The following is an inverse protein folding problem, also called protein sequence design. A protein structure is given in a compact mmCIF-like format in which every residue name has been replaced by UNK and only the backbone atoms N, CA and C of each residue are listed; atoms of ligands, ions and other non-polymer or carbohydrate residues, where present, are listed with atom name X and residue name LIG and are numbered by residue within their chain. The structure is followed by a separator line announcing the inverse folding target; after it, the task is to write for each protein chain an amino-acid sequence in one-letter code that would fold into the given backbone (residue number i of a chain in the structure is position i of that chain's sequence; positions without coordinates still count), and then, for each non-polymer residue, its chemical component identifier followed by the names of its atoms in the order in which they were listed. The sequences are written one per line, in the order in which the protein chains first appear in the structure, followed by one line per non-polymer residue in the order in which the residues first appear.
data_IF_311796124860
#
_entry.id   IF_311796124860
#
_cell.length_a   1.000
_cell.length_b   1.000
_cell.length_c   1.000
_cell.angle_alpha   90.00
_cell.angle_beta   90.00
_cell.angle_gamma   90.00
#
_symmetry.space_group_name_H-M   'P 1'
#
loop_
_entity.id
_entity.type
_entity.pdbx_description
1 polymer ?
#
# COMPACT_ATOMS: atom_id res chain seq x y z
N UNK A 1 33.21 -21.03 -27.45
CA UNK A 1 33.18 -19.96 -27.43
C UNK A 1 32.19 -18.37 -28.12
N UNK A 2 32.06 -18.81 -29.43
CA UNK A 2 30.99 -17.97 -29.82
C UNK A 2 29.60 -17.70 -29.19
N UNK A 3 29.35 -19.13 -28.94
CA UNK A 3 27.62 -19.06 -27.78
C UNK A 3 28.08 -17.86 -26.62
N UNK A 4 29.06 -17.91 -25.80
CA UNK A 4 29.07 -17.03 -24.96
C UNK A 4 28.87 -15.56 -25.33
N UNK A 5 29.38 -14.74 -26.40
CA UNK A 5 29.15 -13.31 -27.13
C UNK A 5 27.86 -13.09 -27.38
N UNK A 6 26.92 -14.12 -27.73
CA UNK A 6 25.85 -14.06 -28.12
C UNK A 6 24.73 -13.79 -27.12
N UNK A 7 25.23 -14.41 -25.79
CA UNK A 7 24.51 -14.70 -24.28
C UNK A 7 24.65 -13.66 -23.85
N UNK A 8 25.45 -13.00 -23.58
CA UNK A 8 25.97 -11.76 -22.94
C UNK A 8 25.15 -10.48 -23.87
N UNK A 9 25.39 -10.19 -25.16
CA UNK A 9 24.36 -9.49 -25.64
C UNK A 9 23.10 -9.47 -25.33
N UNK A 10 22.70 -10.72 -25.65
CA UNK A 10 20.94 -11.02 -25.06
C UNK A 10 20.34 -10.26 -24.39
N UNK A 11 21.50 -10.92 -22.83
CA UNK A 11 21.54 -10.72 -21.72
C UNK A 11 21.49 -9.04 -21.50
N UNK A 12 22.32 -8.29 -21.92
CA UNK A 12 22.45 -6.95 -22.16
C UNK A 12 21.59 -6.16 -22.62
N UNK A 13 20.97 -6.61 -23.89
CA UNK A 13 19.73 -6.00 -24.23
C UNK A 13 18.66 -6.12 -23.26
N UNK A 14 18.11 -7.50 -22.70
CA UNK A 14 17.26 -7.58 -21.91
C UNK A 14 16.89 -6.70 -20.52
N UNK A 15 18.13 -6.63 -20.64
CA UNK A 15 18.68 -5.52 -19.04
C UNK A 15 18.23 -4.07 -19.55
N UNK A 16 18.32 -3.97 -20.36
CA UNK A 16 18.45 -2.25 -21.47
C UNK A 16 16.70 -2.08 -21.21
N UNK A 17 16.08 -3.30 -21.71
CA UNK A 17 14.13 -3.02 -21.63
C UNK A 17 13.93 -2.56 -20.43
N UNK A 18 14.39 -3.79 -19.18
CA UNK A 18 13.89 -3.73 -18.01
C UNK A 18 14.26 -2.31 -17.34
N UNK A 19 15.39 -1.92 -17.51
CA UNK A 19 16.14 -0.34 -17.26
C UNK A 19 15.22 0.88 -18.28
N UNK A 20 14.62 0.71 -19.12
CA UNK A 20 13.49 1.54 -19.78
C UNK A 20 12.49 1.25 -18.95
N UNK A 21 11.29 0.24 -18.96
CA UNK A 21 10.11 0.27 -18.19
C UNK A 21 10.49 0.34 -16.80
N UNK A 22 11.19 -0.03 -16.10
CA UNK A 22 11.39 0.74 -14.50
C UNK A 22 11.25 2.08 -14.58
N UNK A 23 11.96 2.59 -15.44
CA UNK A 23 12.28 4.39 -15.72
C UNK A 23 10.95 4.81 -16.02
N UNK A 24 10.46 4.32 -16.79
CA UNK A 24 8.65 5.01 -17.11
C UNK A 24 7.86 4.77 -16.08
N UNK A 25 8.25 3.48 -15.23
CA UNK A 25 7.03 3.11 -14.23
C UNK A 25 7.42 4.38 -12.84
N UNK A 26 8.67 4.30 -12.73
CA UNK A 26 8.96 5.67 -11.77
C UNK A 26 8.72 6.81 -12.28
N UNK A 27 8.50 7.29 -13.45
CA UNK A 27 8.04 8.76 -13.97
C UNK A 27 6.39 8.32 -13.59
N UNK A 28 6.17 7.68 -13.90
CA UNK A 28 4.47 7.59 -13.90
C UNK A 28 4.05 7.35 -12.11
N UNK A 29 4.75 6.79 -11.62
CA UNK A 29 4.41 6.97 -9.78
C UNK A 29 5.01 8.45 -9.60
N UNK A 30 5.73 8.57 -10.05
CA UNK A 30 5.83 10.50 -9.28
C UNK A 30 4.88 11.48 -9.86
N UNK A 31 4.53 11.09 -10.66
CA UNK A 31 2.96 12.11 -11.22
C UNK A 31 1.84 11.45 -10.54
N UNK A 32 1.60 10.42 -10.45
CA UNK A 32 0.49 9.66 -9.37
C UNK A 32 0.70 10.20 -8.37
N UNK A 33 1.72 10.41 -7.67
CA UNK A 33 1.58 11.38 -6.07
C UNK A 33 1.55 12.23 -5.87
N UNK A 34 1.72 13.24 -6.62
CA UNK A 34 1.05 14.74 -6.58
C UNK A 34 -0.52 14.45 -6.82
N UNK A 35 -0.84 13.54 -7.78
CA UNK A 35 -1.98 13.43 -7.71
C UNK A 35 -2.97 13.38 -6.58
N UNK A 36 -2.56 12.20 -6.13
CA UNK A 36 -2.87 11.25 -4.08
C UNK A 36 -3.00 12.57 -3.35
N UNK A 37 -1.55 12.83 -3.45
CA UNK A 37 -1.63 14.30 -2.34
C UNK A 37 -2.37 14.96 -2.30
N UNK A 38 -2.66 15.69 -3.56
CA UNK A 38 -4.13 16.84 -4.10
C UNK A 38 -5.37 16.08 -3.90
N UNK A 39 -6.25 15.29 -3.97
CA UNK A 39 -6.91 14.55 -3.52
C UNK A 39 -6.94 14.01 -2.17
N UNK A 40 -6.22 14.26 -1.37
CA UNK A 40 -6.05 13.46 0.06
C UNK A 40 -6.21 15.02 0.71
N UNK A 41 -5.72 16.18 -0.03
CA UNK A 41 -5.65 17.20 0.69
C UNK A 41 -7.29 18.28 0.37
N UNK A 42 -7.83 17.78 -1.00
CA UNK A 42 -9.41 18.27 -1.16
C UNK A 42 -10.02 17.62 -0.48
N UNK A 43 -9.93 16.54 0.04
CA UNK A 43 -10.68 15.15 0.79
C UNK A 43 -10.76 16.45 2.41
N UNK A 44 -9.70 16.74 3.33
CA UNK A 44 -9.58 17.62 4.42
C UNK A 44 -10.24 18.07 4.83
N UNK A 45 -11.14 19.52 4.14
CA UNK A 45 -11.93 20.45 4.57
C UNK A 45 -13.28 19.46 5.38
N UNK A 46 -13.54 18.91 3.86
CA UNK A 46 -15.01 18.15 4.23
C UNK A 46 -14.51 16.86 5.87
N UNK A 47 -13.56 16.04 5.94
CA UNK A 47 -13.28 15.78 6.86
C UNK A 47 -13.54 16.32 8.12
N UNK A 48 -12.62 17.78 8.09
CA UNK A 48 -12.69 18.31 9.21
C UNK A 48 -14.40 18.60 10.02
N UNK A 49 -14.78 19.31 8.79
CA UNK A 49 -16.07 19.57 9.39
C UNK A 49 -17.24 18.73 9.90
N UNK A 50 -16.78 17.21 9.10
CA UNK A 50 -17.61 16.01 9.27
C UNK A 50 -17.59 15.60 10.86
N UNK A 51 -16.26 15.91 11.13
CA UNK A 51 -15.55 15.40 12.72
C UNK A 51 -15.77 16.62 13.57
N UNK A 52 -15.71 17.79 13.43
CA UNK A 52 -16.61 19.18 14.32
C UNK A 52 -18.09 19.00 14.50
N UNK A 53 -18.62 18.43 13.48
CA UNK A 53 -20.33 18.27 13.84
C UNK A 53 -20.27 16.83 14.43
N UNK A 54 -19.78 15.71 14.45
CA UNK A 54 -20.34 15.15 15.10
C UNK A 54 -19.15 15.09 16.87
N UNK A 55 -18.51 15.54 16.74
CA UNK A 55 -18.19 16.47 18.31
C UNK A 55 -19.06 17.09 18.94
N UNK A 56 -19.35 18.18 18.14
CA UNK A 56 -20.55 18.99 18.70
C UNK A 56 -21.87 18.20 19.08
N UNK A 57 -22.29 17.48 18.15
CA UNK A 57 -23.24 16.43 18.58
C UNK A 57 -23.59 15.75 20.21
N UNK A 58 -22.22 14.94 19.92
CA UNK A 58 -21.42 14.00 20.80
C UNK A 58 -21.50 14.93 21.96
N UNK A 59 -20.56 16.10 22.21
CA UNK A 59 -20.78 16.86 23.20
C UNK A 59 -21.69 17.68 23.76
N UNK A 60 -22.51 17.97 22.67
CA UNK A 60 -23.88 19.24 23.62
C UNK A 60 -24.98 18.04 23.57
N UNK A 61 -25.31 16.18 23.29
CA UNK A 61 -26.36 16.08 23.43
C UNK A 61 -25.85 14.46 24.33
N UNK A 62 -26.12 14.68 25.33
CA UNK A 62 -26.23 12.87 26.04
C UNK A 62 -26.78 11.82 25.57
N UNK A 63 -26.52 11.53 24.55
CA UNK A 63 -27.44 10.27 23.60
C UNK A 63 -26.28 9.91 23.43
N UNK A 64 -26.48 8.32 23.86
CA UNK A 64 -25.92 7.09 23.62
C UNK A 64 -26.16 6.28 21.86
N UNK A 65 -25.35 6.63 21.40
CA UNK A 65 -25.40 6.30 19.64
C UNK A 65 -24.86 5.04 20.33
N UNK A 66 -25.60 3.59 18.99
CA UNK A 66 -24.82 2.31 18.74
C UNK A 66 -23.43 2.52 18.33
N UNK A 67 -22.89 3.06 17.59
CA UNK A 67 -21.52 3.73 16.70
C UNK A 67 -20.55 4.09 17.69
N UNK A 68 -21.05 4.50 18.94
CA UNK A 68 -19.69 5.00 20.01
C UNK A 68 -20.30 4.80 21.17
N UNK A 69 -20.63 3.84 21.66
CA UNK A 69 -21.19 3.07 22.88
C UNK A 69 -19.92 2.40 22.46
N UNK A 70 -19.38 2.00 23.41
CA UNK A 70 -18.29 0.85 24.18
C UNK A 70 -18.86 -0.52 24.78
N UNK A 71 -19.15 -1.76 24.28
CA UNK A 71 -19.79 -2.53 24.99
C UNK A 71 -18.63 -3.40 25.57
N UNK A 72 -19.41 -3.26 26.98
CA UNK A 72 -18.56 -3.84 28.30
C UNK A 72 -17.91 -4.96 28.09
N UNK A 73 -18.29 -5.80 26.98
CA UNK A 73 -16.95 -7.68 26.79
C UNK A 73 -16.82 -7.16 25.38
N UNK A 74 -16.08 -6.94 24.84
CA UNK A 74 -16.07 -7.00 23.32
C UNK A 74 -15.17 -8.54 22.89
N UNK A 75 -15.98 -9.35 22.05
CA UNK A 75 -15.86 -10.51 22.00
C UNK A 75 -14.88 -10.88 20.30
N UNK A 76 -15.74 -9.63 19.51
CA UNK A 76 -15.09 -10.10 18.21
C UNK A 76 -14.67 -8.72 17.50
N UNK A 77 -13.48 -8.25 17.21
CA UNK A 77 -12.76 -7.88 16.13
C UNK A 77 -12.86 -7.75 14.88
N UNK A 78 -13.33 -6.66 14.00
CA UNK A 78 -13.29 -6.95 12.84
C UNK A 78 -12.00 -5.73 12.15
N UNK A 79 -10.76 -6.01 11.42
CA UNK A 79 -9.93 -5.70 10.87
C UNK A 79 -9.92 -5.51 9.63
N UNK A 80 -9.73 -4.42 9.06
CA UNK A 80 -9.84 -3.91 7.79
C UNK A 80 -8.21 -3.48 7.25
N UNK A 81 -8.31 -4.39 6.31
CA UNK A 81 -6.19 -4.25 6.00
C UNK A 81 -6.01 -3.74 4.42
N UNK A 82 -5.58 -2.66 4.71
CA UNK A 82 -5.69 -1.78 3.43
C UNK A 82 -4.15 -1.94 2.67
N UNK A 83 -4.05 -3.08 1.63
CA UNK A 83 -2.76 -3.23 0.98
C UNK A 83 -3.20 -2.45 -0.80
N UNK A 84 -1.81 -3.03 -1.30
CA UNK A 84 -1.92 -2.82 -2.48
C UNK A 84 -2.56 -3.81 -3.86
N UNK A 85 -3.05 -3.20 -4.95
CA UNK A 85 -3.50 -4.18 -6.08
C UNK A 85 -2.29 -4.76 -6.77
N UNK A 86 -1.48 -3.89 -6.77
CA UNK A 86 -0.03 -4.06 -8.02
C UNK A 86 1.34 -4.46 -6.97
N UNK A 87 1.96 -5.18 -7.27
CA UNK A 87 3.32 -4.91 -7.26
C UNK A 87 3.87 -4.38 -7.54
N UNK A 88 5.46 -4.38 -7.46
CA UNK A 88 6.68 -3.62 -7.47
C UNK A 88 6.80 -2.23 -6.95
N UNK A 89 5.95 -2.23 -5.34
CA UNK A 89 5.87 -1.41 -4.26
C UNK A 89 6.86 -1.54 -3.35
N UNK A 90 8.00 -2.11 -3.52
CA UNK A 90 8.89 -2.53 -2.27
C UNK A 90 8.17 -3.21 -1.51
N UNK A 91 8.64 -2.99 -0.15
CA UNK A 91 8.13 -3.64 1.45
C UNK A 91 7.09 -3.38 1.26
N UNK A 92 6.09 -2.40 0.59
CA UNK A 92 5.31 -1.51 0.96
C UNK A 92 3.58 -2.50 2.00
N UNK A 93 3.60 -3.45 0.46
CA UNK A 93 2.45 -4.49 1.24
C UNK A 93 2.88 -5.62 2.36
N UNK A 94 4.00 -6.01 2.30
CA UNK A 94 4.45 -6.72 3.27
C UNK A 94 4.83 -6.15 5.01
N UNK A 95 5.19 -5.14 5.06
CA UNK A 95 4.96 -4.27 6.06
C UNK A 95 3.74 -4.05 6.56
N UNK A 96 2.80 -3.50 5.91
CA UNK A 96 1.16 -3.49 6.37
C UNK A 96 0.38 -5.02 7.29
N UNK A 97 1.25 -5.82 6.49
CA UNK A 97 0.75 -7.18 6.36
C UNK A 97 1.22 -7.19 7.93
N UNK A 98 2.53 -7.13 8.06
CA UNK A 98 3.20 -7.76 9.08
C UNK A 98 2.41 -6.56 10.26
N UNK A 99 2.69 -5.68 10.61
CA UNK A 99 1.53 -4.88 11.08
C UNK A 99 -0.22 -5.13 11.73
N UNK A 100 -1.00 -5.80 10.61
CA UNK A 100 -1.91 -6.73 10.48
C UNK A 100 -1.80 -8.21 11.49
N UNK A 101 -0.55 -8.31 11.26
CA UNK A 101 -0.53 -10.05 11.85
C UNK A 101 0.07 -9.82 13.51
N UNK A 102 1.11 -8.40 13.75
CA UNK A 102 0.60 -8.17 14.79
C UNK A 102 -0.32 -7.79 15.84
N UNK A 103 -1.23 -6.64 14.89
CA UNK A 103 -2.43 -6.49 15.93
C UNK A 103 -3.56 -7.89 16.14
N UNK A 104 -3.55 -8.53 15.04
CA UNK A 104 -4.14 -10.13 14.87
C UNK A 104 -3.71 -10.30 16.33
N UNK A 105 -2.02 -10.58 16.54
CA UNK A 105 -1.89 -11.25 17.99
C UNK A 105 -2.34 -10.46 18.66
N UNK A 106 -2.28 -9.12 18.86
CA UNK A 106 -2.48 -8.84 20.09
C UNK A 106 -3.92 -8.59 20.68
N UNK A 107 -4.85 -8.90 19.62
CA UNK A 107 -6.40 -9.02 19.60
C UNK A 107 -6.75 -10.81 20.18
N UNK A 108 -5.79 -11.23 19.80
CA UNK A 108 -6.10 -13.01 20.22
C UNK A 108 -6.01 -12.85 21.53
N UNK A 109 -4.64 -12.47 22.44
CA UNK A 109 -4.21 -11.91 23.71
C UNK A 109 -5.25 -11.55 24.58
N UNK A 110 -6.02 -10.74 23.95
CA UNK A 110 -7.07 -10.33 24.25
C UNK A 110 -8.40 -11.66 24.18
N UNK A 111 -7.96 -12.22 23.84
CA UNK A 111 -9.49 -13.19 24.00
C UNK A 111 -10.60 -13.34 22.90
N UNK A 112 -10.27 -12.40 21.94
CA UNK A 112 -11.21 -11.92 20.59
C UNK A 112 -10.82 -12.66 19.08
N UNK A 113 -12.13 -12.89 19.08
CA UNK A 113 -12.69 -13.38 17.37
C UNK A 113 -12.12 -12.77 16.35
N UNK A 114 -11.14 -12.64 15.72
CA UNK A 114 -10.62 -12.03 14.57
C UNK A 114 -11.62 -11.84 13.01
N UNK A 115 -12.21 -11.17 12.63
CA UNK A 115 -13.20 -11.23 11.16
C UNK A 115 -12.10 -10.09 9.95
N UNK A 116 -11.72 -10.56 9.43
CA UNK A 116 -10.84 -9.93 8.18
C UNK A 116 -11.51 -9.48 7.23
N UNK A 117 -11.55 -8.08 6.99
CA UNK A 117 -11.80 -8.15 5.61
C UNK A 117 -10.42 -7.15 5.04
N UNK A 118 -10.78 -7.13 3.51
CA UNK A 118 -9.23 -6.97 2.57
C UNK A 118 -9.99 -5.89 1.45
N UNK A 119 -8.69 -5.05 1.67
CA UNK A 119 -8.53 -4.16 0.57
C UNK A 119 -7.38 -4.44 0.16
N UNK A 120 -7.03 -4.44 -1.77
CA UNK A 120 -5.84 -4.88 -2.56
C UNK A 120 -5.79 -6.30 -2.36
N UNK A 121 -5.46 -6.35 -3.90
CA UNK A 121 -5.23 -8.28 -4.07
C UNK A 121 -4.49 -8.56 -3.39
N UNK A 122 -3.03 -8.12 -3.02
CA UNK A 122 -2.11 -8.18 -1.93
C UNK A 122 -2.07 -9.22 -1.03
N UNK A 123 -3.40 -8.27 0.14
CA UNK A 123 -3.77 -8.85 1.16
C UNK A 123 -4.58 -10.08 0.97
N UNK A 124 -5.76 -10.01 -0.08
CA UNK A 124 -6.37 -11.27 -0.58
C UNK A 124 -5.43 -12.56 -1.13
N UNK A 125 -4.81 -12.00 -1.79
CA UNK A 125 -3.32 -13.67 -2.24
C UNK A 125 -2.65 -13.94 -1.12
N UNK A 126 -2.43 -13.02 0.12
CA UNK A 126 -1.86 -13.44 1.17
C UNK A 126 -2.28 -14.31 2.11
N UNK A 127 -3.62 -13.89 2.72
CA UNK A 127 -4.77 -14.83 3.03
C UNK A 127 -4.94 -15.96 3.05
N UNK A 128 -5.24 -15.85 1.37
CA UNK A 128 -5.56 -17.12 0.77
C UNK A 128 -4.70 -18.16 0.56
N UNK A 129 -3.33 -17.59 0.15
CA UNK A 129 -2.20 -18.45 0.53
C UNK A 129 -1.90 -19.39 1.92
N UNK A 130 -2.77 -18.60 3.20
CA UNK A 130 -2.29 -18.58 3.96
C UNK A 130 -3.67 -19.96 4.37
N UNK A 131 -4.48 -19.92 3.77
CA UNK A 131 -5.82 -20.89 4.24
C UNK A 131 -7.02 -19.74 5.14
N UNK A 132 -6.81 -18.59 5.38
CA UNK A 132 -7.36 -17.85 6.35
C UNK A 132 -8.82 -17.18 5.50
N UNK A 133 -9.70 -17.11 6.68
CA UNK A 133 -11.27 -16.33 6.24
C UNK A 133 -11.01 -15.22 6.00
N UNK A 134 -11.67 -14.74 5.08
CA UNK A 134 -12.10 -13.65 4.67
C UNK A 134 -12.99 -13.14 4.79
N UNK A 135 -14.04 -11.97 5.17
CA UNK A 135 -15.19 -11.69 5.81
C UNK A 135 -15.98 -11.34 3.96
N UNK A 136 -15.10 -10.54 3.29
CA UNK A 136 -15.50 -9.67 2.44
C UNK A 136 -13.70 -9.09 1.75
N UNK A 137 -13.81 -8.70 0.57
CA UNK A 137 -13.05 -8.02 -0.25
C UNK A 137 -12.59 -7.11 -1.19
N UNK A 138 -12.24 -5.86 -1.41
CA UNK A 138 -12.33 -4.91 -2.13
C UNK A 138 -10.72 -5.05 -2.83
N UNK A 139 -10.74 -4.56 -4.38
CA UNK A 139 -10.02 -4.54 -5.02
C UNK A 139 -9.90 -3.66 -6.55
N UNK A 140 -8.67 -3.30 -7.06
CA UNK A 140 -9.11 -2.91 -8.34
C UNK A 140 -8.68 -1.09 -8.59
N UNK A 141 -8.64 -0.39 -7.25
CA UNK A 141 -8.50 0.89 -7.13
C UNK A 141 -7.41 1.00 -5.72
N UNK A 142 -6.83 0.71 -5.53
CA UNK A 142 -5.49 0.38 -4.08
C UNK A 142 -4.74 1.90 -4.58
N UNK A 143 -4.08 2.17 -6.15
CA UNK A 143 -3.72 3.69 -6.24
C UNK A 143 -4.40 4.62 -6.74
N UNK A 144 -5.70 5.02 -6.57
CA UNK A 144 -6.45 5.88 -6.63
C UNK A 144 -7.97 5.62 -6.29
N UNK A 145 -8.41 5.32 -4.91
CA UNK A 145 -9.34 5.19 -4.02
C UNK A 145 -10.26 6.27 -4.28
N UNK A 146 -11.75 5.94 -4.69
CA UNK A 146 -12.89 6.74 -4.85
C UNK A 146 -13.69 6.73 -3.11
N UNK A 147 -14.50 8.01 -3.09
CA UNK A 147 -15.74 8.31 -2.20
C UNK A 147 -16.25 7.12 -1.96
N UNK A 148 -16.52 6.65 -3.25
CA UNK A 148 -17.93 5.57 -3.42
C UNK A 148 -17.46 4.07 -2.95
N UNK A 149 -16.56 3.84 -3.05
CA UNK A 149 -15.31 2.42 -2.83
C UNK A 149 -15.34 2.62 -1.15
N UNK A 150 -14.95 3.73 -0.84
CA UNK A 150 -14.74 4.10 1.04
C UNK A 150 -16.53 3.68 1.45
N UNK A 151 -17.74 4.19 0.81
CA UNK A 151 -18.47 4.31 1.22
C UNK A 151 -19.03 2.41 1.43
N UNK A 152 -19.21 2.19 0.05
CA UNK A 152 -19.28 0.62 0.10
C UNK A 152 -19.01 -0.37 1.14
N UNK A 153 -17.23 0.10 1.59
CA UNK A 153 -16.50 -0.51 2.95
C UNK A 153 -17.11 -0.40 4.09
N UNK A 154 -17.49 0.75 4.22
CA UNK A 154 -18.03 1.80 5.81
C UNK A 154 -19.98 0.91 5.91
N UNK A 155 -20.12 0.94 4.51
CA UNK A 155 -21.60 -0.05 4.70
C UNK A 155 -21.79 -1.49 5.48
N UNK A 156 -20.32 -1.76 4.74
CA UNK A 156 -20.11 -3.46 4.97
C UNK A 156 -19.61 -3.44 6.44
N UNK A 157 -18.93 -2.89 6.97
CA UNK A 157 -18.59 -2.60 8.46
C UNK A 157 -19.66 -2.06 9.46
N UNK A 158 -20.46 -1.60 9.09
CA UNK A 158 -21.26 -0.31 9.97
C UNK A 158 -22.09 -1.65 10.01
N UNK A 159 -22.85 -2.74 9.13
CA UNK A 159 -23.59 -3.63 8.99
C UNK A 159 -22.98 -4.49 9.98
N UNK A 160 -22.20 -5.05 9.79
CA UNK A 160 -21.39 -6.33 10.87
C UNK A 160 -21.15 -5.34 11.72
N UNK A 161 -20.73 -4.36 12.62
CA UNK A 161 -21.05 -3.97 13.66
C UNK A 161 -22.51 -3.74 14.57
N UNK A 162 -23.43 -3.24 13.73
CA UNK A 162 -24.59 -3.31 14.12
C UNK A 162 -25.47 -4.79 14.35
N UNK A 163 -24.92 -5.66 13.50
CA UNK A 163 -25.15 -6.72 14.23
C UNK A 163 -24.86 -7.39 15.81
N UNK A 164 -25.72 -8.07 15.91
CA UNK A 164 -25.56 -8.76 17.17
C UNK A 164 -24.56 -9.69 17.20
N UNK A 165 -23.80 -9.73 18.30
CA UNK A 165 -22.16 -10.53 18.21
C UNK A 165 -22.88 -12.15 18.12
N UNK A 166 -24.02 -12.49 18.73
CA UNK A 166 -24.26 -14.16 18.84
C UNK A 166 -24.62 -14.32 17.48
N UNK A 167 -25.24 -13.66 16.59
CA UNK A 167 -25.22 -13.61 15.03
C UNK A 167 -24.14 -13.49 14.06
N UNK A 168 -23.10 -13.18 14.49
CA UNK A 168 -21.89 -13.14 13.63
C UNK A 168 -21.54 -11.54 13.32
N UNK A 169 -22.12 -10.59 14.00
CA UNK A 169 -21.93 -9.53 14.69
C UNK A 169 -20.37 -9.18 15.46
N UNK A 170 -19.88 -7.87 14.98
CA UNK A 170 -18.35 -7.46 15.78
C UNK A 170 -18.53 -6.26 16.77
N UNK A 171 -17.96 -6.48 17.48
CA UNK A 171 -17.65 -5.64 18.70
C UNK A 171 -16.95 -4.16 19.14
N UNK A 172 -15.69 -4.22 17.88
CA UNK A 172 -14.51 -3.67 17.23
C UNK A 172 -14.23 -3.54 16.01
N UNK A 173 -13.94 -2.56 15.65
CA UNK A 173 -13.46 -2.36 14.44
C UNK A 173 -11.88 -1.66 13.83
N UNK A 174 -11.26 -2.11 13.84
CA UNK A 174 -9.89 -1.77 13.22
C UNK A 174 -9.33 -1.35 11.54
N UNK A 175 -8.61 -0.35 11.26
CA UNK A 175 -8.34 -0.79 10.18
C UNK A 175 -6.38 -0.32 10.33
N UNK A 176 -5.94 -1.17 9.82
CA UNK A 176 -4.30 -1.19 9.58
C UNK A 176 -4.02 -0.79 8.12
N UNK A 177 -3.16 0.51 7.81
CA UNK A 177 -2.90 0.94 6.66
C UNK A 177 -1.70 1.26 6.72
N UNK A 178 -1.43 2.12 5.73
CA UNK A 178 0.11 2.88 5.39
C UNK A 178 -0.26 4.46 5.52
N UNK A 179 0.26 5.47 6.66
CA UNK A 179 0.05 6.56 6.71
C UNK A 179 1.47 7.05 6.08
N UNK A 180 0.83 8.37 4.92
CA UNK A 180 2.27 9.08 4.27
C UNK A 180 2.42 10.58 5.37
N UNK A 181 3.89 10.13 5.78
CA UNK A 181 4.45 11.25 5.96
C UNK A 181 5.23 12.24 5.25
N UNK A 182 5.92 11.32 4.43
CA UNK A 182 6.80 12.06 3.68
C UNK A 182 7.31 11.16 2.26
N UNK A 183 7.94 11.94 1.51
CA UNK A 183 8.39 10.51 0.03
C UNK A 183 9.37 10.18 0.72
N UNK A 184 10.01 9.50 2.03
CA UNK A 184 11.22 9.36 2.12
C UNK A 184 10.50 7.83 3.48
N UNK A 185 9.42 8.88 4.44
CA UNK A 185 8.93 8.25 5.43
C UNK A 185 7.93 7.20 5.07
N UNK A 186 7.28 6.06 5.38
CA UNK A 186 5.88 6.05 4.95
C UNK A 186 5.77 4.74 6.01
N UNK A 187 4.77 5.04 7.05
CA UNK A 187 4.63 4.25 8.21
C UNK A 187 3.38 3.39 8.53
N UNK A 188 3.23 2.09 8.43
CA UNK A 188 2.11 0.97 8.96
C UNK A 188 1.45 1.57 10.12
N UNK A 189 0.04 2.19 10.15
CA UNK A 189 -0.71 2.47 11.41
C UNK A 189 -1.88 1.95 11.52
N UNK A 190 -2.38 1.60 12.75
CA UNK A 190 -3.44 0.57 13.07
C UNK A 190 -3.91 2.24 13.88
N UNK A 191 -5.11 1.90 12.90
CA UNK A 191 -6.61 3.19 13.99
C UNK A 191 -7.99 2.09 14.80
N UNK A 192 -8.42 2.48 15.79
CA UNK A 192 -9.75 2.14 15.85
C UNK A 192 -10.63 2.85 15.57
N UNK A 193 -11.73 2.24 14.36
CA UNK A 193 -12.52 3.06 13.65
C UNK A 193 -14.17 3.20 14.36
N UNK A 194 -14.41 1.91 14.84
CA UNK A 194 -15.47 1.91 15.79
C UNK A 194 -15.24 0.76 17.20
N UNK A 195 -16.15 1.16 18.05
CA UNK A 195 -16.83 2.51 18.53
C UNK A 195 -15.99 3.77 18.17
N UNK A 196 -16.61 4.62 17.98
CA UNK A 196 -16.10 6.15 18.13
C UNK A 196 -15.59 6.25 19.42
N UNK A 197 -13.96 6.58 19.19
CA UNK A 197 -13.52 7.45 20.59
C UNK A 197 -13.88 8.43 20.35
N UNK A 198 -15.48 8.99 20.98
CA UNK A 198 -15.07 10.99 21.32
C UNK A 198 -13.71 11.40 22.21
N UNK A 199 -13.04 11.63 21.29
CA UNK A 199 -11.76 12.65 22.34
C UNK A 199 -12.15 13.80 22.50
N UNK A 200 -12.75 14.08 23.39
CA UNK A 200 -12.57 15.39 23.68
C UNK A 200 -11.38 15.96 23.67
N UNK A 201 -11.55 17.19 22.23
CA UNK A 201 -10.49 17.82 21.77
C UNK A 201 -9.17 17.88 21.80
N UNK A 202 -8.30 17.10 21.53
CA UNK A 202 -6.76 17.07 21.60
C UNK A 202 -6.28 19.02 22.33
N UNK A 203 -7.12 19.86 21.94
CA UNK A 203 -7.31 20.90 22.07
C UNK A 203 -8.35 21.50 22.53
N UNK A 204 -8.63 22.01 23.96
CA UNK A 204 -9.78 22.66 24.59
C UNK A 204 -9.62 24.25 23.83
N UNK A 205 -10.87 24.22 23.28
CA UNK A 205 -11.11 25.28 22.66
C UNK A 205 -10.15 26.74 23.39
N UNK A 206 -9.40 27.51 22.85
CA UNK A 206 -8.95 28.84 23.21
C UNK A 206 -10.06 28.99 24.07
N UNK A 207 -9.55 30.10 25.76
CA UNK A 207 -10.41 30.24 26.25
C UNK A 207 -11.31 31.03 26.00
N UNK A 208 -10.66 31.72 24.72
CA UNK A 208 -11.86 33.10 23.92
C UNK A 208 -12.78 32.46 22.48
N UNK A 209 -12.83 31.04 22.49
CA UNK A 209 -13.12 30.56 21.46
C UNK A 209 -14.94 30.38 21.83
N UNK A 210 -15.52 31.17 21.80
CA UNK A 210 -17.07 30.87 22.02
C UNK A 210 -17.72 29.99 20.99
N UNK A 211 -17.89 28.84 21.53
CA UNK A 211 -18.51 27.79 21.25
C UNK A 211 -20.10 28.10 20.88
N UNK A 212 -20.10 28.17 19.45
CA UNK A 212 -21.77 27.99 18.54
C UNK A 212 -22.61 27.14 19.64
N UNK A 213 -23.95 28.22 20.19
CA UNK A 213 -25.00 26.98 20.90
C UNK A 213 -25.51 26.47 19.66
N UNK A 214 -25.51 25.16 19.20
CA UNK A 214 -25.67 24.08 18.40
C UNK A 214 -27.46 23.55 18.72
N UNK A 215 -28.40 24.06 17.77
CA UNK A 215 -29.75 23.57 18.17
C UNK A 215 -29.92 22.38 16.73
N UNK A 216 -30.39 20.90 17.48
CA UNK A 216 -30.30 19.81 16.56
C UNK A 216 -31.40 19.79 15.90
N UNK A 217 -31.79 19.88 14.75
CA UNK A 217 -33.53 19.51 14.57
C UNK A 217 -32.80 18.04 13.86
N UNK A 218 -34.04 17.47 13.19
CA UNK A 218 -35.17 17.09 14.39
C UNK A 218 -35.10 16.83 15.81
N UNK A 219 -33.97 15.98 15.68
CA UNK A 219 -33.12 15.72 16.99
C UNK A 219 -31.78 15.51 16.93
N UNK A 220 -31.11 15.56 18.32
CA UNK A 220 -30.10 15.03 18.23
C UNK A 220 -29.51 13.38 17.84
N UNK A 221 -30.19 12.56 18.17
CA UNK A 221 -30.14 11.24 17.68
C UNK A 221 -30.26 11.54 15.82
N UNK A 222 -31.17 11.69 15.77
CA UNK A 222 -31.53 11.49 14.27
C UNK A 222 -30.34 12.32 13.36
N UNK A 223 -29.89 13.00 13.81
CA UNK A 223 -28.50 13.97 13.28
C UNK A 223 -27.39 12.78 13.57
N UNK A 224 -27.60 12.41 14.28
CA UNK A 224 -26.48 11.42 14.44
C UNK A 224 -26.25 9.80 13.58
N UNK A 225 -27.76 9.76 13.57
CA UNK A 225 -28.08 8.41 12.43
C UNK A 225 -27.25 9.34 11.13
N UNK A 226 -27.63 10.12 10.79
CA UNK A 226 -27.59 10.62 8.93
C UNK A 226 -25.65 11.14 9.12
N UNK A 227 -25.20 11.59 10.59
CA UNK A 227 -23.58 12.08 10.11
C UNK A 227 -22.99 10.39 10.51
N UNK A 228 -22.72 9.99 11.25
CA UNK A 228 -21.88 8.73 11.67
C UNK A 228 -21.81 8.17 10.61
N UNK A 229 -22.39 7.22 9.75
CA UNK A 229 -21.88 6.65 8.49
C UNK A 229 -21.04 7.32 7.87
N UNK A 230 -21.43 8.99 7.46
CA UNK A 230 -20.83 9.33 6.72
C UNK A 230 -19.06 9.90 6.98
N UNK A 231 -19.23 10.41 8.47
CA UNK A 231 -18.08 10.35 9.17
C UNK A 231 -17.32 8.68 9.09
N UNK A 232 -17.89 7.26 9.33
CA UNK A 232 -16.99 6.49 9.58
C UNK A 232 -16.48 6.78 7.90
N UNK A 233 -17.37 6.68 6.80
CA UNK A 233 -16.90 6.61 4.96
C UNK A 233 -15.86 7.67 4.85
N UNK A 234 -15.85 8.81 5.71
CA UNK A 234 -14.48 10.06 5.20
C UNK A 234 -13.69 9.02 5.85
N UNK A 235 -13.47 8.43 7.38
CA UNK A 235 -12.53 8.15 7.94
C UNK A 235 -11.62 7.08 7.44
N UNK A 236 -12.37 5.77 6.43
CA UNK A 236 -11.89 5.36 5.68
C UNK A 236 -11.56 5.84 4.20
N UNK A 237 -12.15 6.60 3.58
CA UNK A 237 -11.52 6.97 2.60
C UNK A 237 -10.28 7.99 3.03
N UNK A 238 -10.05 8.56 4.00
CA UNK A 238 -8.66 9.53 4.43
C UNK A 238 -7.60 7.84 4.36
N UNK A 239 -7.47 6.82 4.67
CA UNK A 239 -7.05 5.86 5.16
C UNK A 239 -6.61 5.74 3.58
N UNK A 240 -7.30 4.97 3.04
CA UNK A 240 -7.14 5.02 1.81
C UNK A 240 -6.09 5.97 1.22
N UNK A 241 -6.47 6.90 0.87
CA UNK A 241 -5.90 8.11 0.00
C UNK A 241 -4.62 8.29 0.66
N UNK A 242 -4.62 8.06 2.18
CA UNK A 242 -3.18 8.23 2.78
C UNK A 242 -2.15 6.30 2.75
N UNK A 243 -2.92 5.72 2.29
CA UNK A 243 -2.19 3.92 1.87
C UNK A 243 -1.83 4.52 0.38
N UNK A 244 -2.64 4.80 -0.50
CA UNK A 244 -2.38 5.10 -2.08
C UNK A 244 -1.14 6.36 -2.29
N UNK A 245 -0.96 7.10 -1.76
CA UNK A 245 0.07 8.09 -1.73
C UNK A 245 1.43 7.23 -1.45
N UNK A 246 1.06 6.46 0.04
CA UNK A 246 2.61 5.61 0.54
C UNK A 246 3.00 4.58 -0.81
N UNK A 247 1.60 3.79 -1.14
CA UNK A 247 1.90 2.68 -2.21
C UNK A 247 2.95 3.83 -3.30
N UNK A 248 2.55 4.57 -4.01
CA UNK A 248 3.02 5.23 -5.21
C UNK A 248 4.64 5.76 -4.46
N UNK A 249 4.87 6.17 -3.47
CA UNK A 249 6.24 6.49 -2.85
C UNK A 249 6.97 5.44 -2.58
N UNK A 250 6.29 4.45 -2.35
CA UNK A 250 7.30 3.21 -2.38
C UNK A 250 7.60 2.52 -3.67
N UNK A 251 6.65 2.63 -4.38
CA UNK A 251 6.53 2.25 -5.70
C UNK A 251 8.11 2.99 -6.89
N UNK A 252 7.62 4.60 -6.63
CA UNK A 252 8.50 5.73 -7.36
C UNK A 252 9.82 5.06 -6.71
N UNK A 253 10.31 4.99 -5.38
CA UNK A 253 11.36 4.28 -5.17
C UNK A 253 12.30 3.43 -5.08
N UNK A 254 11.04 2.15 -4.91
CA UNK A 254 11.53 0.74 -5.87
C UNK A 254 12.07 0.68 -7.07
N UNK A 255 10.96 1.23 -7.85
CA UNK A 255 11.69 1.32 -9.56
C UNK A 255 12.55 2.40 -9.66
N UNK A 256 12.98 3.25 -9.04
CA UNK A 256 14.47 4.09 -9.40
C UNK A 256 15.61 2.91 -9.22
N UNK A 257 15.47 2.43 -7.91
CA UNK A 257 16.46 1.32 -7.15
C UNK A 257 16.79 0.81 -8.25
N UNK A 258 15.70 -0.27 -8.92
CA UNK A 258 15.52 -0.93 -9.91
C UNK A 258 16.37 -0.75 -11.13
N UNK A 259 15.98 1.26 -11.67
CA UNK A 259 16.83 1.53 -12.54
C UNK A 259 18.45 1.68 -12.42
N UNK A 260 18.29 2.05 -11.55
CA UNK A 260 19.90 1.99 -10.56
C UNK A 260 20.47 0.84 -11.05
N UNK A 261 20.31 -0.21 -10.14
CA UNK A 261 20.65 -1.68 -9.96
C UNK A 261 20.70 -2.23 -11.84
N UNK A 262 19.80 -2.21 -12.25
CA UNK A 262 19.83 -2.51 -14.26
C UNK A 262 20.51 -1.60 -15.20
N UNK A 263 20.95 0.05 -14.36
CA UNK A 263 22.08 0.72 -15.18
C UNK A 263 23.68 -0.12 -14.86
N UNK A 264 24.13 -0.54 -13.27
CA UNK A 264 25.33 -0.92 -12.89
C UNK A 264 25.49 -2.49 -13.71
N UNK A 265 24.62 -2.75 -13.80
CA UNK A 265 24.54 -4.34 -14.79
C UNK A 265 24.79 -4.31 -16.26
N UNK A 266 23.96 -3.43 -16.56
CA UNK A 266 24.58 -2.99 -17.97
C UNK A 266 25.83 -2.51 -18.12
N UNK A 267 26.73 -1.90 -17.22
CA UNK A 267 28.25 -1.46 -17.33
C UNK A 267 28.98 -2.31 -17.44
N UNK A 268 28.62 -3.29 -16.37
CA UNK A 268 28.96 -4.66 -16.43
C UNK A 268 29.51 -5.75 -17.50
N UNK A 269 28.31 -6.01 -18.24
CA UNK A 269 27.87 -6.66 -18.72
C UNK A 269 28.44 -5.72 -20.23
N UNK A 270 28.72 -4.79 -20.44
CA UNK A 270 29.73 -3.85 -21.81
C UNK A 270 31.15 -4.24 -21.16
N UNK A 271 31.54 -4.40 -19.50
CA UNK A 271 32.77 -4.73 -19.60
C UNK A 271 33.00 -5.90 -19.85
N UNK A 272 32.18 -7.12 -19.51
CA UNK A 272 32.51 -8.87 -20.08
C UNK A 272 32.73 -9.30 -21.73
N UNK A 273 31.54 -8.11 -21.84
CA UNK A 273 31.37 -8.43 -23.53
C UNK A 273 32.64 -7.68 -24.02
N UNK A 274 33.42 -6.93 -23.65
CA UNK A 274 34.40 -6.26 -24.03
C UNK A 274 35.68 -6.97 -23.84
N UNK A 275 35.98 -7.72 -23.20
CA UNK A 275 36.73 -8.82 -22.74
C UNK A 275 36.51 -10.03 -23.53
N UNK A 276 35.55 -10.47 -23.79
CA UNK A 276 35.35 -12.16 -24.23
C UNK A 276 35.32 -11.65 -25.39
N UNK A 277 35.20 -10.39 -26.28
CA UNK A 277 35.44 -9.86 -27.88
C UNK A 277 36.97 -10.13 -28.09
N UNK A 278 38.12 -9.07 -27.11
CA UNK A 278 39.26 -9.31 -27.01
C UNK A 278 40.00 -11.05 -27.20
N UNK A 279 39.58 -11.98 -26.45
CA UNK A 279 39.69 -13.17 -26.27
C UNK A 279 39.41 -13.43 -27.26
N UNK A 280 38.08 -13.58 -28.24
CA UNK A 280 37.93 -14.15 -29.32
C UNK A 280 38.64 -13.50 -30.55
N UNK A 281 38.91 -12.43 -30.46
CA UNK A 281 40.03 -12.19 -31.60
C UNK A 281 41.42 -12.15 -31.34
N UNK A 282 42.14 -12.17 -30.00
CA UNK A 282 43.04 -12.91 -29.95
C UNK A 282 43.17 -14.77 -30.25
N UNK A 283 42.47 -15.52 -29.89
CA UNK A 283 42.36 -16.49 -30.49
C UNK A 283 42.42 -16.56 -31.69
N UNK A 284 41.27 -16.12 -32.71
CA UNK A 284 40.99 -15.85 -33.89
C UNK A 284 42.97 -15.37 -34.72
N UNK A 285 43.32 -14.74 -34.03
CA UNK A 285 44.53 -14.48 -34.23
C UNK A 285 45.56 -15.49 -34.03
N UNK A 286 45.24 -16.27 -32.80
CA UNK A 286 46.25 -17.08 -32.89
C UNK A 286 46.34 -18.58 -33.40
N UNK A 287 44.79 -18.25 -34.04
CA UNK A 287 44.70 -19.61 -35.13
C UNK A 287 45.19 -19.12 -36.42
N UNK A 288 45.22 -18.24 -36.99
CA UNK A 288 45.66 -17.80 -38.51
C UNK A 288 47.37 -17.91 -38.25
N UNK A 289 47.81 -17.83 -37.27
CA UNK A 289 49.33 -17.55 -37.32
C UNK A 289 49.46 -19.09 -36.53
N UNK A 290 49.16 -19.65 -36.42
CA UNK A 290 49.75 -21.18 -35.54
C UNK A 290 49.23 -21.77 -37.39
N UNK A 291 48.05 -22.10 -38.06
CA UNK A 291 47.76 -22.16 -39.21
C UNK A 291 48.81 -21.73 -40.33
N UNK A 292 49.07 -20.81 -40.25
CA UNK A 292 50.12 -20.29 -41.40
C UNK A 292 51.62 -21.01 -40.87
N UNK A 293 52.08 -21.05 -39.84
CA UNK A 293 53.12 -21.77 -39.20
C UNK A 293 53.26 -23.43 -39.52
N UNK A 294 52.23 -23.90 -39.25
CA UNK A 294 51.57 -25.29 -40.00
C UNK A 294 51.98 -25.50 -41.99
N UNK A 295 50.94 -24.36 -42.52
CA UNK A 295 51.55 -24.99 -43.83
C UNK A 295 53.04 -24.28 -44.59
N UNK A 296 53.85 -23.29 -43.39
CA UNK A 296 55.27 -23.17 -44.14
C UNK A 296 56.01 -24.19 -43.49
N UNK A 297 56.35 -25.32 -42.11
CA UNK A 297 56.24 -26.27 -42.01
C UNK A 297 56.76 -27.18 -43.21
N UNK A 298 55.23 -27.59 -43.17
CA UNK A 298 54.99 -28.28 -44.34
C UNK A 298 55.45 -28.73 -46.04
N UNK A 299 55.55 -27.17 -46.09
CA UNK A 299 55.92 -26.92 -47.54
C UNK A 299 57.76 -26.69 -47.56
N UNK A 300 58.52 -26.88 -46.31
CA UNK A 300 59.61 -26.62 -45.95
C UNK A 300 59.98 -28.54 -45.98
N UNK A 301 59.24 -29.20 -45.55
CA UNK A 301 59.63 -30.89 -45.27
C UNK A 301 59.33 -31.99 -46.92
N UNK A 302 58.92 -30.73 -47.91
CA UNK A 302 58.62 -31.48 -49.09
C UNK A 302 59.96 -31.13 -50.02
N UNK A 303 61.26 -30.28 -49.78
CA UNK A 303 62.44 -30.45 -50.54
C UNK A 303 62.82 -31.64 -49.59
#
# INVERSE_FOLDING_TARGET
MPANLRELRDRKASVSTIKKLTRAMELIAASRIVKAQQRAQAAGPYARELTRAVSAVATFSNVDHPLTTEKPNPKRAAVLLITSDRGQAGAYSANVIREGERLHQMLREDDKQLVSYLSGRKGVAYYTFRQREVAQSWTGDSDSPSFARAREIADALIEAFLTPTEEGGVDEIHIVFTRFVSMLTQRPDVIRLLPLEVVEGEEAPAADEVLPLYEFEPSAEEVLDGLLPKYVASRIHYCMLQAAASELANRQRAMKSATDNAQDLIESLTRDLNQARQAQITQEISEIVGGASALADANAGSE
#
